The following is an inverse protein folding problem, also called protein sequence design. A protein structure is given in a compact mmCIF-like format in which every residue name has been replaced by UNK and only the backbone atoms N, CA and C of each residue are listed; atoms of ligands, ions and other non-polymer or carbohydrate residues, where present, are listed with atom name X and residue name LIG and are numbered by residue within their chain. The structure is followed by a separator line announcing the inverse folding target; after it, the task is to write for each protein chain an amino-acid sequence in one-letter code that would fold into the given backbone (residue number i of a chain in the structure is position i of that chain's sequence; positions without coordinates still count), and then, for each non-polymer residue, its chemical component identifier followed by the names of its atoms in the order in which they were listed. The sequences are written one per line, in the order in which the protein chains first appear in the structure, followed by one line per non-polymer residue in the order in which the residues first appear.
data_IF_733913966431
#
_entry.id   IF_733913966431
#
_cell.length_a   1.000
_cell.length_b   1.000
_cell.length_c   1.000
_cell.angle_alpha   90.00
_cell.angle_beta   90.00
_cell.angle_gamma   90.00
#
_symmetry.space_group_name_H-M   'P 1'
#
loop_
_entity.id
_entity.type
_entity.pdbx_description
1 polymer ?
#
# COMPACT_ATOMS: atom_id res chain seq x y z
N UNK A 1 -7.64 8.10 -4.64
CA UNK A 1 -7.10 6.87 -4.00
C UNK A 1 -6.50 7.68 -2.28
N UNK A 2 -6.65 7.94 -1.34
CA UNK A 2 -5.63 8.23 -0.16
C UNK A 2 -3.90 7.88 -0.15
N UNK A 3 -2.81 7.93 -0.10
CA UNK A 3 -1.59 6.83 -0.36
C UNK A 3 -2.27 5.59 0.45
N UNK A 4 -2.91 5.63 1.55
CA UNK A 4 -3.10 4.25 2.23
C UNK A 4 -3.86 3.83 1.66
N UNK A 5 -4.75 3.94 1.00
CA UNK A 5 -5.63 3.15 0.48
C UNK A 5 -5.11 2.53 -0.66
N UNK A 6 -3.67 3.07 -1.79
CA UNK A 6 -3.18 2.45 -2.57
C UNK A 6 -1.70 1.76 -2.03
N UNK A 7 -1.74 1.79 -1.01
CA UNK A 7 -0.47 0.98 -0.23
C UNK A 7 -1.76 -0.11 0.69
N UNK A 8 -2.47 -0.17 1.04
CA UNK A 8 -3.46 -1.34 1.54
C UNK A 8 -3.97 -2.35 -0.07
N UNK A 9 -3.69 -1.65 -1.17
CA UNK A 9 -4.46 -2.48 -2.21
C UNK A 9 -3.02 -2.89 -2.85
N UNK A 10 -1.94 -2.16 -2.87
CA UNK A 10 -0.47 -3.08 -3.27
C UNK A 10 -0.57 -4.36 -2.19
N UNK A 11 -0.63 -4.12 -0.48
CA UNK A 11 0.05 -5.46 0.03
C UNK A 11 -1.23 -6.84 -0.14
N UNK A 12 -2.65 -5.96 -0.02
CA UNK A 12 -3.55 -7.06 -0.86
C UNK A 12 -2.99 -7.87 -1.77
N UNK A 13 -2.95 -7.12 -3.13
CA UNK A 13 -2.28 -7.84 -4.24
C UNK A 13 -0.82 -8.22 -4.52
N UNK A 14 0.06 -7.54 -4.20
CA UNK A 14 1.30 -7.99 -4.28
C UNK A 14 1.89 -8.81 -2.89
N UNK A 15 1.41 -8.84 -2.15
CA UNK A 15 2.25 -9.17 -0.45
C UNK A 15 1.73 -10.76 -0.10
N UNK A 16 3.09 -11.61 -0.87
CA UNK A 16 3.46 -13.19 -0.96
C UNK A 16 3.46 -13.38 0.65
N UNK A 17 2.76 -13.70 1.25
CA UNK A 17 3.32 -13.77 3.38
C UNK A 17 4.51 -15.33 3.29
N UNK A 18 4.56 -15.88 2.39
CA UNK A 18 5.23 -17.54 2.38
C UNK A 18 6.55 -17.01 1.99
N UNK A 19 6.40 -16.00 0.79
CA UNK A 19 7.74 -15.40 0.30
C UNK A 19 8.37 -14.80 1.43
N UNK A 20 7.54 -13.74 1.98
CA UNK A 20 7.71 -12.60 2.95
C UNK A 20 8.42 -12.70 3.93
N UNK A 21 7.64 -14.38 4.62
CA UNK A 21 8.14 -14.76 6.10
C UNK A 21 8.29 -16.18 5.74
N UNK A 22 9.36 -16.59 5.01
CA UNK A 22 9.65 -18.58 5.18
C UNK A 22 9.52 -19.34 6.21
N UNK A 23 9.42 -18.55 7.43
CA UNK A 23 9.15 -19.31 9.43
C UNK A 23 7.82 -19.55 9.89
N UNK A 24 6.99 -19.12 8.46
CA UNK A 24 5.78 -19.12 8.98
C UNK A 24 4.92 -20.72 9.10
N UNK A 25 5.71 -21.44 8.38
CA UNK A 25 5.78 -23.21 8.65
C UNK A 25 6.01 -23.12 10.14
N UNK A 26 7.31 -22.91 10.47
CA UNK A 26 7.57 -23.30 12.18
C UNK A 26 6.54 -22.70 13.29
N UNK A 27 5.54 -22.00 12.91
CA UNK A 27 4.63 -21.13 13.97
C UNK A 27 3.35 -22.10 14.07
N UNK A 28 3.24 -21.97 15.36
CA UNK A 28 2.11 -22.70 15.90
C UNK A 28 0.74 -22.41 15.04
N UNK A 29 -0.62 -22.70 14.98
CA UNK A 29 -1.19 -22.35 13.68
C UNK A 29 -2.29 -21.28 15.14
N UNK A 30 -2.17 -21.65 16.40
CA UNK A 30 -2.74 -20.67 17.67
C UNK A 30 -2.57 -19.51 17.47
N UNK A 31 -0.69 -19.21 17.35
CA UNK A 31 -0.70 -17.72 16.79
C UNK A 31 -0.38 -17.27 15.57
N UNK A 32 -0.66 -17.78 14.46
CA UNK A 32 -0.45 -18.00 13.17
C UNK A 32 -0.54 -16.67 12.49
N UNK A 33 -2.05 -16.72 13.02
CA UNK A 33 -3.11 -15.24 12.34
C UNK A 33 -2.31 -13.87 13.01
N UNK A 34 -2.42 -14.17 14.68
CA UNK A 34 -1.61 -12.23 15.48
C UNK A 34 -0.28 -12.30 14.72
N UNK A 35 0.71 -12.87 14.16
CA UNK A 35 1.88 -12.99 13.73
C UNK A 35 2.22 -12.41 12.25
N UNK A 36 0.86 -12.60 11.45
CA UNK A 36 0.71 -12.23 9.98
C UNK A 36 0.27 -10.86 10.60
N UNK A 37 -0.46 -10.76 11.12
CA UNK A 37 -1.27 -9.55 11.28
C UNK A 37 -0.81 -8.32 11.47
N UNK A 38 -0.12 -8.63 13.08
CA UNK A 38 1.40 -7.74 13.01
C UNK A 38 2.31 -7.59 12.24
N UNK A 39 3.06 -8.57 11.30
CA UNK A 39 3.67 -8.14 10.25
C UNK A 39 2.94 -7.78 8.94
N UNK A 40 1.91 -7.77 8.38
CA UNK A 40 1.22 -6.47 7.51
C UNK A 40 0.82 -5.34 7.82
N UNK A 41 0.35 -5.49 9.36
CA UNK A 41 0.17 -3.58 9.81
C UNK A 41 1.61 -3.13 9.87
N UNK A 42 2.77 -3.62 10.47
CA UNK A 42 4.35 -3.34 10.80
C UNK A 42 4.89 -2.71 8.92
N UNK A 43 4.23 -3.43 8.35
CA UNK A 43 4.54 -3.35 6.62
C UNK A 43 3.92 -1.77 5.96
N UNK A 44 2.65 -2.24 6.73
CA UNK A 44 1.67 -0.92 6.05
C UNK A 44 2.24 0.50 6.43
N UNK A 45 2.62 0.45 7.60
CA UNK A 45 2.91 1.52 8.77
C UNK A 45 4.52 2.45 8.08
N UNK A 46 5.19 1.33 7.62
CA UNK A 46 6.77 1.24 7.03
C UNK A 46 6.53 2.02 5.70
N UNK A 47 5.84 1.38 5.19
CA UNK A 47 5.63 2.06 3.39
C UNK A 47 4.76 3.37 3.64
N UNK A 48 3.46 3.77 4.87
CA UNK A 48 3.24 4.50 4.78
C UNK A 48 3.66 5.81 5.02
N UNK A 49 5.25 6.05 5.94
CA UNK A 49 5.81 6.89 6.80
C UNK A 49 6.67 7.13 5.58
N UNK A 50 7.83 6.18 5.00
CA UNK A 50 8.39 6.44 4.25
C UNK A 50 7.93 7.12 3.14
N UNK A 51 7.12 7.02 2.53
CA UNK A 51 6.16 6.92 1.28
C UNK A 51 5.55 8.64 1.66
N UNK A 52 5.08 9.13 2.85
CA UNK A 52 4.49 10.38 2.88
C UNK A 52 5.73 11.51 3.21
N UNK A 53 6.90 10.90 3.94
CA UNK A 53 8.15 11.71 4.14
C UNK A 53 9.34 11.92 3.14
N UNK A 54 9.68 10.74 2.27
CA UNK A 54 10.60 10.63 1.07
C UNK A 54 10.18 9.84 0.22
N UNK A 55 8.72 9.55 -0.53
CA UNK A 55 7.98 9.23 -1.63
C UNK A 55 7.50 10.51 -2.77
N UNK A 56 7.65 11.36 -2.00
CA UNK A 56 6.99 12.57 -3.17
C UNK A 56 7.63 13.05 -4.68
N UNK A 57 9.18 12.84 -4.03
CA UNK A 57 9.49 13.30 -5.50
C UNK A 57 9.95 12.07 -6.70
N UNK A 58 9.29 10.79 -6.19
CA UNK A 58 9.70 9.55 -6.96
C UNK A 58 8.29 9.56 -7.56
N UNK A 59 6.71 9.86 -6.79
CA UNK A 59 5.59 9.73 -7.06
C UNK A 59 5.30 10.42 -8.46
N UNK A 60 6.03 12.29 -8.35
CA UNK A 60 6.14 12.83 -9.22
C UNK A 60 7.13 12.65 -10.90
N UNK A 61 7.77 11.75 -10.49
CA UNK A 61 8.69 11.38 -11.12
C UNK A 61 8.31 10.47 -12.28
N UNK A 62 7.79 9.73 -11.14
CA UNK A 62 6.64 7.80 -11.91
C UNK A 62 8.13 6.84 -11.52
N UNK A 63 9.00 7.51 -10.69
CA UNK A 63 9.81 6.23 -10.40
C UNK A 63 10.07 5.22 -9.50
N UNK A 64 9.49 4.07 -9.78
CA UNK A 64 9.05 3.05 -8.68
C UNK A 64 9.93 2.39 -8.28
N UNK A 65 11.24 2.48 -9.41
CA UNK A 65 12.61 1.67 -8.51
C UNK A 65 13.49 2.94 -7.26
N UNK A 66 13.57 3.77 -7.45
CA UNK A 66 13.50 5.15 -6.87
C UNK A 66 12.87 4.76 -5.55
N UNK A 67 11.79 4.87 -5.11
CA UNK A 67 10.70 4.23 -4.31
C UNK A 67 11.44 3.53 -3.50
N UNK A 68 11.10 2.42 -4.37
CA UNK A 68 12.10 0.90 -3.81
C UNK A 68 13.18 1.06 -3.22
N UNK A 69 14.27 1.38 -3.69
CA UNK A 69 15.58 1.44 -2.84
C UNK A 69 14.93 2.41 -1.96
N UNK A 70 14.16 3.86 -1.74
CA UNK A 70 14.02 4.48 -0.76
C UNK A 70 13.81 3.37 0.75
N UNK A 71 12.52 2.58 0.09
CA UNK A 71 11.61 1.62 0.95
C UNK A 71 13.20 0.52 1.65
N UNK A 72 13.55 0.15 1.12
CA UNK A 72 14.77 -0.98 1.19
C UNK A 72 15.85 0.07 1.97
N UNK A 73 15.96 0.87 2.21
CA UNK A 73 17.16 2.00 2.86
C UNK A 73 16.81 2.24 4.44
N UNK A 74 15.50 2.51 4.13
CA UNK A 74 14.72 2.80 5.12
C UNK A 74 14.60 1.66 6.27
N UNK A 75 14.50 0.45 5.45
CA UNK A 75 14.63 -0.93 6.70
C UNK A 75 13.46 -1.67 6.30
N UNK A 76 12.31 -1.33 5.27
CA UNK A 76 11.28 -2.63 4.99
C UNK A 76 11.74 -4.08 4.93
N UNK A 77 11.43 -4.42 5.33
CA UNK A 77 11.84 -6.07 5.08
C UNK A 77 11.24 -7.06 4.47
N UNK A 78 11.14 -6.77 2.81
CA UNK A 78 10.79 -7.35 1.82
C UNK A 78 11.45 -7.93 1.32
N UNK A 79 11.27 -8.72 0.21
CA UNK A 79 11.62 -9.29 -0.82
C UNK A 79 11.81 -7.89 -1.61
N UNK A 80 12.72 -7.69 -2.30
CA UNK A 80 13.37 -6.46 -3.15
C UNK A 80 12.37 -6.82 -4.49
N UNK A 81 12.17 -7.67 -4.69
CA UNK A 81 11.47 -7.74 -6.07
C UNK A 81 10.16 -7.63 -5.52
N UNK A 82 8.85 -8.15 -4.40
CA UNK A 82 7.96 -8.28 -4.07
C UNK A 82 7.85 -6.65 -3.81
N UNK A 83 8.69 -6.21 -3.03
CA UNK A 83 8.59 -4.58 -2.67
C UNK A 83 8.63 -3.63 -4.03
N UNK A 84 9.21 -4.31 -5.16
CA UNK A 84 9.29 -3.07 -6.22
C UNK A 84 8.14 -3.50 -6.86
N UNK A 85 7.42 -4.85 -7.09
CA UNK A 85 5.81 -4.55 -7.29
C UNK A 85 5.18 -3.91 -6.99
N UNK A 86 5.21 -3.54 -5.65
CA UNK A 86 4.01 -2.90 -4.68
C UNK A 86 4.35 -1.58 -4.53
N UNK A 87 5.76 -1.10 -5.44
CA UNK A 87 5.96 0.41 -5.17
C UNK A 87 5.48 0.81 -7.04
N UNK A 88 5.19 -0.16 -7.76
CA UNK A 88 4.19 -0.44 -9.00
C UNK A 88 2.93 0.06 -9.06
N UNK A 89 2.57 -1.08 -7.91
CA UNK A 89 0.73 -0.93 -7.73
C UNK A 89 0.51 -0.01 -7.21
N UNK A 90 1.40 0.82 -6.42
CA UNK A 90 1.13 2.30 -5.60
C UNK A 90 1.48 3.08 -6.69
N UNK A 91 2.33 2.82 -7.31
CA UNK A 91 2.00 4.62 -8.43
C UNK A 91 1.30 4.57 -9.44
N UNK A 92 0.83 3.18 -9.78
CA UNK A 92 -0.29 3.01 -10.71
C UNK A 92 -1.72 3.48 -10.33
N UNK A 93 -2.39 2.74 -8.72
CA UNK A 93 -2.66 3.87 -8.18
C UNK A 93 -3.18 5.11 -8.08
N UNK A 94 -1.73 5.44 -7.75
CA UNK A 94 -1.90 6.61 -7.45
C UNK A 94 -2.08 8.16 -8.60
N UNK A 95 -1.63 7.25 -9.98
CA UNK A 95 -1.90 7.91 -11.18
C UNK A 95 -3.87 7.59 -11.60
N UNK A 96 -4.43 6.86 -11.20
CA UNK A 96 -5.81 6.78 -11.50
C UNK A 96 -6.52 7.95 -10.88
N UNK A 97 -6.63 8.48 -9.81
CA UNK A 97 -6.55 9.82 -9.16
C UNK A 97 -6.95 11.25 -10.19
N UNK A 98 -4.77 10.96 -10.24
CA UNK A 98 -5.15 12.49 -11.59
C UNK A 98 -5.47 12.70 -12.58
N UNK A 99 -5.84 11.74 -13.33
CA UNK A 99 -6.83 11.70 -14.56
C UNK A 99 -8.28 12.03 -14.02
N UNK A 100 -8.63 11.41 -12.73
CA UNK A 100 -10.10 12.14 -12.41
C UNK A 100 -9.94 13.59 -12.08
N UNK A 101 -9.00 14.13 -11.55
CA UNK A 101 -9.33 15.14 -11.21
C UNK A 101 -8.96 16.48 -12.89
N UNK A 102 -8.15 15.80 -13.95
CA UNK A 102 -8.41 16.63 -15.18
C UNK A 102 -8.93 16.37 -15.88
N UNK A 103 -10.19 15.63 -16.22
CA UNK A 103 -11.38 15.06 -16.94
C UNK A 103 -12.55 15.96 -16.12
N UNK A 104 -13.01 17.32 -16.27
CA UNK A 104 -14.04 17.17 -16.04
C UNK A 104 -14.58 19.05 -16.82
N UNK A 105 -15.44 18.99 -18.09
CA UNK A 105 -15.87 20.01 -18.77
C UNK A 105 -17.02 20.77 -17.99
N UNK A 106 -17.78 20.15 -16.83
CA UNK A 106 -18.86 20.56 -16.44
C UNK A 106 -19.03 20.27 -14.63
N UNK A 107 -17.38 20.35 -13.70
CA UNK A 107 -17.30 20.61 -12.67
C UNK A 107 -18.24 19.96 -11.39
N UNK A 108 -18.43 18.84 -11.62
CA UNK A 108 -19.50 18.42 -10.21
C UNK A 108 -18.60 16.59 -9.99
N UNK A 109 -18.23 16.97 -9.04
CA UNK A 109 -17.42 15.59 -8.32
C UNK A 109 -18.90 14.89 -7.20
N UNK A 110 -18.46 13.65 -7.95
CA UNK A 110 -19.45 12.50 -7.70
C UNK A 110 -18.92 11.73 -6.23
N UNK A 111 -18.78 12.38 -4.72
CA UNK A 111 -18.70 11.38 -3.82
C UNK A 111 -19.49 10.34 -3.77
N UNK A 112 -19.40 9.48 -3.61
CA UNK A 112 -20.33 7.79 -3.76
C UNK A 112 -19.55 7.24 -2.73
N UNK A 113 -19.46 7.44 -1.06
CA UNK A 113 -19.10 6.71 0.02
C UNK A 113 -20.75 6.02 0.92
N UNK A 114 -20.78 4.90 0.34
CA UNK A 114 -22.14 4.07 0.76
C UNK A 114 -21.76 3.97 2.18
N UNK A 115 -21.43 5.03 3.27
CA UNK A 115 -21.44 4.41 4.62
C UNK A 115 -22.80 4.19 5.44
N UNK A 116 -22.83 2.78 5.10
CA UNK A 116 -23.54 1.78 6.04
C UNK A 116 -23.89 2.21 7.55
N UNK A 117 -24.43 3.18 7.94
CA UNK A 117 -24.34 3.39 9.34
C UNK A 117 -25.95 2.97 9.87
N UNK A 118 -26.39 1.49 10.43
CA UNK A 118 -27.32 1.08 10.98
C UNK A 118 -27.08 1.42 12.39
N UNK A 119 -27.83 1.89 12.94
CA UNK A 119 -28.37 2.53 14.21
C UNK A 119 -30.18 2.78 14.47
N UNK A 120 -30.45 1.48 15.60
CA UNK A 120 -31.58 1.23 15.40
C UNK A 120 -32.57 2.63 16.34
N UNK A 121 -33.63 2.88 16.51
CA UNK A 121 -34.35 3.21 17.77
C UNK A 121 -35.95 3.42 17.17
#
# INVERSE_FOLDING_TARGET
MTIDACIAHAIHSDLDILEALPEVHEIPVDDLEPYIERFVVNVQESLYSVIVDYGEPYLRSKDAAGLCATCLESGISLPPQMLLKMCQTIMQLSELDAKFILDTEDGKSLYYVKMAITVEA
#
